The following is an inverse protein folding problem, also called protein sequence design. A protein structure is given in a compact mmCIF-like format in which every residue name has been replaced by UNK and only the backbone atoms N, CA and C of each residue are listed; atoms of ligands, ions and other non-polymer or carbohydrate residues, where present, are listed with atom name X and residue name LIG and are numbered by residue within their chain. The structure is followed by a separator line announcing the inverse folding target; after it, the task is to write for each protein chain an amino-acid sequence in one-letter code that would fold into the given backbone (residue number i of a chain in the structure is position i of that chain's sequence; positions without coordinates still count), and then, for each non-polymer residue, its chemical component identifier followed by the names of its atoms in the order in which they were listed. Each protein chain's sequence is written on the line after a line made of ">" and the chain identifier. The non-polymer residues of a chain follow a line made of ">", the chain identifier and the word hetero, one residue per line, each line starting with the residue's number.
data_IF_899817489439
#
_entry.id   IF_899817489439
#
_cell.length_a   1.000
_cell.length_b   1.000
_cell.length_c   1.000
_cell.angle_alpha   90.00
_cell.angle_beta   90.00
_cell.angle_gamma   90.00
#
_symmetry.space_group_name_H-M   'P 1'
#
loop_
_entity.id
_entity.type
_entity.pdbx_description
1 polymer ?
#
# COMPACT_ATOMS: atom_id res chain seq x y z
N UNK A 1 16.05 -34.99 -25.33
CA UNK A 1 17.01 -35.16 -24.14
C UNK A 1 18.05 -33.29 -23.78
N UNK A 2 17.61 -32.70 -23.66
CA UNK A 2 18.42 -31.40 -23.55
C UNK A 2 19.08 -31.43 -22.20
N UNK A 3 20.79 -31.46 -22.41
CA UNK A 3 21.55 -31.05 -21.72
C UNK A 3 21.45 -29.90 -20.74
N UNK A 4 21.17 -29.76 -19.12
CA UNK A 4 21.47 -28.90 -18.23
C UNK A 4 22.81 -28.61 -18.16
N UNK A 5 22.78 -27.08 -18.42
CA UNK A 5 24.05 -26.36 -18.11
C UNK A 5 25.38 -26.68 -17.11
N UNK A 6 26.21 -26.86 -17.90
CA UNK A 6 27.77 -27.65 -17.16
C UNK A 6 28.25 -26.38 -15.82
N UNK A 7 27.33 -25.70 -16.27
CA UNK A 7 27.33 -24.44 -15.18
C UNK A 7 27.51 -24.60 -13.54
N UNK A 8 25.95 -24.95 -13.49
CA UNK A 8 25.32 -25.54 -12.21
C UNK A 8 25.84 -26.89 -12.19
N UNK A 9 26.44 -27.13 -12.12
CA UNK A 9 27.52 -28.29 -11.75
C UNK A 9 28.53 -28.15 -11.33
N UNK A 10 29.61 -27.19 -11.85
CA UNK A 10 30.53 -26.36 -11.31
C UNK A 10 30.25 -25.80 -9.58
N UNK A 11 28.97 -24.94 -9.69
CA UNK A 11 28.28 -24.00 -8.41
C UNK A 11 28.20 -24.92 -7.29
N UNK A 12 27.87 -25.98 -7.43
CA UNK A 12 27.30 -27.67 -6.22
C UNK A 12 28.87 -27.88 -5.64
N UNK A 13 29.86 -28.12 -6.99
CA UNK A 13 30.99 -28.27 -6.13
C UNK A 13 31.60 -27.71 -5.55
N UNK A 14 31.71 -26.12 -5.86
CA UNK A 14 32.11 -25.06 -4.88
C UNK A 14 31.59 -25.04 -3.76
N UNK A 15 29.70 -25.18 -3.29
CA UNK A 15 29.15 -24.65 -2.52
C UNK A 15 29.89 -25.94 -1.44
N UNK A 16 30.07 -27.49 -1.89
CA UNK A 16 30.64 -28.61 -1.11
C UNK A 16 31.60 -28.53 -0.46
N UNK A 17 32.64 -27.81 -1.04
CA UNK A 17 34.25 -27.44 -0.57
C UNK A 17 34.12 -26.80 0.38
N UNK A 18 33.02 -25.52 0.30
CA UNK A 18 33.09 -24.52 1.34
C UNK A 18 32.44 -24.71 2.56
N UNK A 19 31.09 -26.01 2.55
CA UNK A 19 30.85 -26.25 3.97
C UNK A 19 32.28 -27.34 4.50
N UNK A 20 33.02 -27.78 4.37
CA UNK A 20 34.04 -28.89 4.87
C UNK A 20 35.31 -28.06 5.40
N UNK A 21 35.13 -26.67 5.43
CA UNK A 21 36.58 -26.40 5.80
C UNK A 21 35.98 -25.01 7.45
N UNK A 22 35.01 -25.14 8.23
CA UNK A 22 35.00 -25.06 9.26
C UNK A 22 34.90 -25.59 10.40
N UNK A 23 35.92 -25.66 11.59
CA UNK A 23 35.66 -26.79 12.71
C UNK A 23 34.64 -25.57 13.28
N UNK A 24 33.70 -26.73 14.06
CA UNK A 24 32.93 -26.63 15.36
C UNK A 24 33.41 -26.34 16.77
N UNK A 25 33.43 -24.63 17.35
CA UNK A 25 33.89 -24.07 18.54
C UNK A 25 32.56 -24.97 19.92
N UNK A 26 32.46 -25.47 20.40
CA UNK A 26 31.29 -26.09 21.05
C UNK A 26 31.95 -24.92 22.36
N UNK A 27 30.81 -24.23 23.37
CA UNK A 27 30.93 -23.62 24.38
C UNK A 27 29.94 -23.62 25.29
N UNK A 28 30.70 -24.68 26.63
CA UNK A 28 29.84 -24.63 27.85
C UNK A 28 28.63 -24.34 28.15
N UNK A 29 27.44 -24.20 28.68
CA UNK A 29 26.48 -23.83 29.75
C UNK A 29 27.35 -23.21 31.27
N UNK A 30 27.09 -22.26 31.95
CA UNK A 30 27.02 -22.62 33.31
C UNK A 30 25.82 -21.69 34.16
N UNK A 31 25.38 -21.92 34.80
CA UNK A 31 24.42 -21.69 35.70
C UNK A 31 24.56 -20.92 36.84
N UNK A 32 24.08 -20.14 37.06
CA UNK A 32 23.40 -19.03 38.74
C UNK A 32 21.98 -18.60 38.76
N UNK A 33 21.46 -19.09 39.58
CA UNK A 33 20.38 -19.06 40.38
C UNK A 33 20.42 -17.72 41.22
N UNK A 34 19.98 -16.69 41.59
CA UNK A 34 18.41 -16.45 42.34
C UNK A 34 18.51 -15.67 42.12
N UNK A 35 16.28 -15.18 42.02
CA UNK A 35 15.75 -14.31 42.73
C UNK A 35 15.22 -13.11 42.72
N UNK A 36 14.38 -12.48 43.36
CA UNK A 36 13.74 -11.01 42.71
C UNK A 36 13.22 -10.13 43.95
N UNK A 37 12.88 -9.03 43.98
CA UNK A 37 11.02 -8.78 43.18
C UNK A 37 11.43 -6.84 43.30
N UNK A 38 9.85 -6.40 43.28
CA UNK A 38 8.51 -6.21 42.94
C UNK A 38 8.08 -5.24 42.69
N UNK A 39 6.86 -5.20 42.75
CA UNK A 39 5.75 -4.37 41.75
C UNK A 39 5.19 -3.27 42.45
N UNK A 40 4.62 -1.68 41.42
CA UNK A 40 3.67 -1.26 41.11
C UNK A 40 3.49 -0.07 42.45
N UNK A 41 3.37 1.10 42.47
CA UNK A 41 2.18 2.09 42.73
C UNK A 41 1.84 3.72 41.46
N UNK A 42 1.06 3.59 41.20
CA UNK A 42 -0.02 4.59 41.72
C UNK A 42 0.02 5.69 41.02
N UNK A 43 -0.79 6.32 40.03
CA UNK A 43 -1.06 7.80 39.17
C UNK A 43 -1.70 8.12 40.18
N UNK A 44 -1.45 9.66 40.39
CA UNK A 44 -2.64 10.48 40.65
C UNK A 44 -2.33 11.63 39.56
N UNK A 45 -3.92 12.22 39.60
CA UNK A 45 -3.75 13.36 38.40
C UNK A 45 -3.62 14.58 39.42
N UNK A 46 -3.10 15.57 38.39
CA UNK A 46 -3.72 17.01 38.66
C UNK A 46 -2.79 18.18 37.47
N UNK A 47 -3.71 19.01 37.04
CA UNK A 47 -3.45 20.27 36.06
C UNK A 47 -4.43 21.19 36.74
N UNK A 48 -4.03 22.23 36.02
CA UNK A 48 -3.44 23.59 35.36
C UNK A 48 -2.91 24.47 35.58
N UNK A 49 -2.26 25.15 35.07
CA UNK A 49 -2.08 26.57 34.90
C UNK A 49 -1.10 27.26 35.22
N UNK A 50 -0.86 29.04 35.10
CA UNK A 50 0.34 29.18 33.65
C UNK A 50 0.97 30.61 34.26
N UNK A 51 2.52 30.97 33.72
CA UNK A 51 3.28 32.10 33.75
C UNK A 51 4.15 32.25 32.99
N UNK A 52 4.06 33.42 32.06
CA UNK A 52 4.81 34.23 31.10
C UNK A 52 5.90 34.32 30.91
N UNK A 53 6.07 35.02 29.56
CA UNK A 53 7.15 35.21 28.57
C UNK A 53 8.05 35.95 29.17
N UNK A 54 9.80 36.23 29.32
CA UNK A 54 9.97 37.58 28.74
C UNK A 54 10.50 37.49 27.30
N UNK A 55 10.98 38.69 26.71
CA UNK A 55 11.61 38.99 25.32
C UNK A 55 13.15 39.90 25.83
N UNK A 56 13.60 40.12 24.36
CA UNK A 56 14.31 41.08 24.25
C UNK A 56 15.87 40.36 24.36
N UNK A 57 17.00 40.53 24.12
CA UNK A 57 17.53 41.70 23.01
C UNK A 57 18.44 41.20 22.07
N UNK A 58 18.98 41.83 20.88
CA UNK A 58 19.74 42.03 19.65
C UNK A 58 21.06 41.92 20.17
N UNK A 59 22.26 41.83 19.62
CA UNK A 59 23.57 42.09 19.59
C UNK A 59 24.22 41.97 18.14
N UNK A 60 24.30 42.73 17.69
CA UNK A 60 24.99 43.15 16.33
C UNK A 60 26.54 42.64 16.14
N UNK A 61 26.87 41.94 15.67
CA UNK A 61 29.08 42.07 14.91
C UNK A 61 28.69 41.95 13.78
N UNK A 62 28.91 43.09 12.90
CA UNK A 62 29.34 42.72 10.98
C UNK A 62 30.61 42.35 11.31
N UNK A 63 31.27 41.38 10.66
CA UNK A 63 32.65 41.35 9.58
C UNK A 63 32.72 40.69 8.31
N UNK A 64 32.86 41.42 7.42
CA UNK A 64 33.06 41.13 5.99
C UNK A 64 34.88 41.62 5.51
N UNK A 65 34.80 41.16 4.48
CA UNK A 65 35.51 39.64 3.71
C UNK A 65 37.00 39.70 3.51
N UNK A 66 37.36 38.47 3.01
CA UNK A 66 38.45 38.06 2.12
C UNK A 66 38.44 36.56 1.10
N UNK A 67 38.25 36.80 0.18
CA UNK A 67 39.37 35.47 -0.72
C UNK A 67 38.54 34.65 -1.39
N UNK A 68 37.78 34.25 -2.33
CA UNK A 68 37.28 33.29 -2.84
C UNK A 68 38.35 32.23 -3.31
N UNK A 69 37.55 30.98 -3.53
CA UNK A 69 38.00 29.70 -4.34
C UNK A 69 36.41 29.36 -4.81
N UNK A 70 36.01 28.73 -6.19
CA UNK A 70 34.89 28.40 -6.31
C UNK A 70 34.68 26.64 -6.13
N UNK A 71 33.49 26.43 -5.26
CA UNK A 71 32.84 25.47 -4.97
C UNK A 71 31.88 25.27 -5.04
N UNK A 72 30.98 24.78 -6.64
CA UNK A 72 29.46 24.57 -6.92
C UNK A 72 29.04 23.46 -5.66
N UNK A 73 28.10 24.13 -5.48
CA UNK A 73 27.07 23.43 -4.32
C UNK A 73 26.79 22.03 -4.21
N UNK A 74 27.34 21.14 -3.58
CA UNK A 74 27.12 20.00 -3.32
C UNK A 74 25.86 19.76 -3.13
N UNK A 75 24.63 19.56 -3.36
CA UNK A 75 23.68 18.97 -2.92
C UNK A 75 23.78 18.05 -1.38
N UNK A 76 23.61 17.77 -0.35
CA UNK A 76 23.82 17.03 0.88
C UNK A 76 22.80 15.78 0.65
N UNK A 77 23.93 14.48 0.39
CA UNK A 77 23.02 13.25 0.35
C UNK A 77 22.22 12.78 1.13
N UNK A 78 20.79 12.74 0.80
CA UNK A 78 19.50 12.48 2.04
C UNK A 78 20.14 10.59 2.75
N UNK A 79 20.23 11.02 4.16
CA UNK A 79 20.93 9.92 5.48
C UNK A 79 20.50 8.56 4.37
N UNK A 80 21.23 8.01 3.95
CA UNK A 80 20.98 6.13 3.48
C UNK A 80 21.65 6.03 2.52
N UNK A 81 21.66 6.57 1.18
CA UNK A 81 21.75 6.43 0.15
C UNK A 81 23.77 6.44 -0.20
N UNK A 82 23.90 4.73 -0.73
CA UNK A 82 25.41 4.56 -1.02
C UNK A 82 25.81 5.31 -2.28
N UNK A 83 27.45 6.13 -2.08
CA UNK A 83 27.26 7.20 -3.38
C UNK A 83 27.06 6.17 -5.20
N UNK A 84 27.55 5.22 -4.76
CA UNK A 84 27.32 3.73 -6.14
C UNK A 84 25.90 3.97 -6.76
N UNK A 85 24.87 4.03 -5.50
CA UNK A 85 23.78 3.38 -5.74
C UNK A 85 22.97 5.03 -6.49
N UNK A 86 23.22 6.27 -5.98
CA UNK A 86 22.93 7.12 -6.72
C UNK A 86 22.97 7.50 -7.78
N UNK A 87 24.63 7.05 -8.61
CA UNK A 87 24.65 7.13 -9.36
C UNK A 87 24.32 5.90 -10.50
N UNK A 88 24.15 5.23 -10.04
CA UNK A 88 23.22 4.27 -11.18
C UNK A 88 21.63 4.80 -11.20
N UNK A 89 21.13 5.41 -10.30
CA UNK A 89 19.70 5.86 -10.39
C UNK A 89 19.43 7.58 -11.76
N UNK A 90 20.79 7.99 -11.24
CA UNK A 90 20.70 8.99 -12.44
C UNK A 90 20.80 8.62 -13.86
N UNK A 91 21.47 7.90 -13.81
CA UNK A 91 21.89 6.50 -15.33
C UNK A 91 20.99 5.94 -16.12
N UNK A 92 19.71 5.78 -15.39
CA UNK A 92 18.59 4.97 -15.80
C UNK A 92 17.17 5.74 -15.65
N UNK A 93 17.43 7.15 -15.25
CA UNK A 93 16.94 7.92 -14.89
C UNK A 93 15.52 8.06 -13.28
N UNK A 94 16.15 6.83 -12.84
CA UNK A 94 15.32 6.49 -12.00
C UNK A 94 15.56 7.77 -10.79
N UNK A 95 14.25 8.43 -10.06
CA UNK A 95 14.45 9.45 -9.17
C UNK A 95 15.13 8.79 -7.80
N UNK A 96 15.77 9.54 -6.88
CA UNK A 96 16.16 9.28 -5.66
C UNK A 96 15.27 8.82 -5.06
N UNK A 97 14.04 9.36 -4.58
CA UNK A 97 13.02 8.96 -4.05
C UNK A 97 12.47 7.81 -4.68
N UNK A 98 12.41 7.31 -5.92
CA UNK A 98 11.98 5.86 -6.18
C UNK A 98 12.77 4.71 -5.75
N UNK A 99 14.27 5.09 -5.70
CA UNK A 99 15.58 4.30 -4.68
C UNK A 99 15.58 4.04 -3.80
N UNK A 100 15.04 5.16 -3.17
CA UNK A 100 14.91 5.41 -1.79
C UNK A 100 13.61 4.13 -1.25
N UNK A 101 12.39 4.57 -1.95
CA UNK A 101 11.42 3.34 -1.68
C UNK A 101 11.57 2.06 -2.33
N UNK A 102 12.53 1.43 -3.23
CA UNK A 102 12.81 0.28 -3.77
C UNK A 102 13.86 0.03 -2.42
N UNK A 103 14.65 1.03 -1.94
CA UNK A 103 15.33 0.33 -0.82
C UNK A 103 14.91 0.46 0.46
N UNK A 104 13.57 0.66 0.87
CA UNK A 104 13.24 0.89 2.21
C UNK A 104 13.54 1.88 3.10
N UNK A 105 14.48 2.97 2.72
CA UNK A 105 15.53 3.68 2.99
C UNK A 105 14.38 5.05 4.00
N UNK A 106 13.40 5.11 4.01
CA UNK A 106 12.95 5.78 4.93
C UNK A 106 12.15 7.12 4.77
N UNK A 107 10.88 7.08 3.83
CA UNK A 107 10.08 8.37 3.53
C UNK A 107 9.10 8.54 5.33
N UNK A 108 10.28 9.02 6.05
CA UNK A 108 9.18 9.14 7.53
C UNK A 108 8.11 10.01 7.15
N UNK A 109 7.62 10.70 6.22
CA UNK A 109 6.18 10.98 5.48
C UNK A 109 6.00 10.07 4.74
N UNK A 110 5.00 9.43 4.75
CA UNK A 110 4.28 8.70 3.74
C UNK A 110 2.92 9.59 3.36
N UNK A 111 2.91 10.72 3.95
CA UNK A 111 2.21 11.60 3.62
C UNK A 111 1.54 12.86 2.62
N UNK A 112 3.54 12.32 2.19
CA UNK A 112 3.90 13.36 0.67
C UNK A 112 3.81 12.01 -0.15
N UNK A 113 3.50 10.88 -0.42
CA UNK A 113 3.22 10.33 -1.15
C UNK A 113 1.86 9.50 -1.74
N UNK A 114 0.92 10.02 -0.49
CA UNK A 114 -0.16 10.17 -0.69
C UNK A 114 -1.21 10.94 -1.90
N UNK A 115 -0.64 12.52 -2.09
CA UNK A 115 -0.62 13.41 -3.09
C UNK A 115 0.42 13.53 -3.88
N UNK A 116 0.34 13.48 -5.21
CA UNK A 116 1.08 13.72 -6.30
C UNK A 116 0.85 15.14 -6.71
N UNK A 117 1.95 16.20 -7.33
CA UNK A 117 2.17 17.36 -7.81
C UNK A 117 1.67 17.01 -9.43
N UNK A 118 1.81 15.89 -10.00
CA UNK A 118 1.33 15.20 -11.16
C UNK A 118 0.24 15.09 -11.22
N UNK A 119 -0.89 15.21 -10.84
CA UNK A 119 -2.38 14.35 -10.95
C UNK A 119 -3.16 15.47 -11.47
N UNK A 120 -3.52 14.81 -12.65
CA UNK A 120 -4.76 15.32 -13.43
C UNK A 120 -6.40 15.00 -13.21
N UNK A 121 -6.69 15.69 -12.47
CA UNK A 121 -8.06 15.48 -11.84
C UNK A 121 -8.87 15.70 -13.27
N UNK A 122 -9.92 14.48 -13.33
CA UNK A 122 -11.16 13.83 -14.82
C UNK A 122 -9.93 13.76 -15.66
N UNK A 123 -9.26 13.53 -15.99
CA UNK A 123 -7.92 13.48 -17.24
C UNK A 123 -8.41 12.38 -18.08
N UNK A 124 -9.32 11.15 -17.21
CA UNK A 124 -9.15 10.22 -18.03
C UNK A 124 -8.23 9.22 -17.85
N UNK A 125 -8.02 8.10 -18.74
CA UNK A 125 -6.51 7.55 -18.42
C UNK A 125 -5.19 8.47 -19.31
N UNK A 126 -4.42 8.55 -18.34
CA UNK A 126 -3.25 9.04 -18.34
C UNK A 126 -2.33 8.45 -19.54
N UNK A 127 -1.62 9.20 -20.50
CA UNK A 127 -1.03 8.98 -21.50
C UNK A 127 0.62 8.42 -20.90
N UNK A 128 0.95 7.32 -21.77
CA UNK A 128 2.24 7.35 -21.56
C UNK A 128 3.07 6.85 -20.68
N UNK A 129 2.19 6.03 -19.80
CA UNK A 129 1.98 4.80 -18.86
C UNK A 129 1.96 3.42 -18.85
N UNK A 130 2.85 2.74 -19.26
CA UNK A 130 2.96 1.14 -18.57
C UNK A 130 2.06 0.91 -17.72
N UNK A 131 1.18 0.39 -17.86
CA UNK A 131 0.13 -0.32 -16.51
C UNK A 131 0.55 -1.65 -16.09
N UNK A 132 1.35 -1.76 -15.28
CA UNK A 132 2.04 -3.36 -14.46
C UNK A 132 0.63 -4.48 -14.29
N UNK A 133 1.41 -5.33 -13.56
CA UNK A 133 0.66 -6.12 -12.95
C UNK A 133 -0.61 -5.92 -11.81
N UNK A 134 -0.50 -5.19 -11.12
CA UNK A 134 -1.28 -4.34 -10.03
C UNK A 134 -1.72 -3.03 -9.93
N UNK A 135 -2.74 -3.15 -9.60
CA UNK A 135 -3.49 -1.83 -9.63
C UNK A 135 -4.35 -1.86 -8.35
N UNK A 136 -4.76 -0.57 -8.10
CA UNK A 136 -5.44 0.08 -7.23
C UNK A 136 -7.10 0.91 -7.39
N UNK A 137 -8.02 0.45 -6.77
CA UNK A 137 -9.32 1.41 -7.54
C UNK A 137 -10.02 1.66 -6.41
N UNK A 138 -10.65 3.03 -6.45
CA UNK A 138 -11.29 3.46 -5.18
C UNK A 138 -12.54 4.76 -6.10
N UNK A 139 -13.60 4.12 -5.37
CA UNK A 139 -15.07 5.21 -6.42
C UNK A 139 -15.60 6.28 -5.40
N UNK A 140 -15.96 6.82 -5.88
CA UNK A 140 -16.61 8.41 -5.31
C UNK A 140 -18.40 7.45 -5.81
N UNK A 141 -19.57 7.51 -4.76
CA UNK A 141 -20.42 7.52 -5.30
C UNK A 141 -21.31 8.35 -4.70
N UNK A 142 -22.85 8.70 -5.58
CA UNK A 142 -23.78 9.70 -5.44
C UNK A 142 -24.68 8.62 -5.08
N UNK A 143 -26.25 9.34 -4.47
CA UNK A 143 -27.01 9.08 -3.91
C UNK A 143 -28.37 9.31 -5.10
N UNK A 144 -28.79 8.33 -5.64
CA UNK A 144 -30.19 8.44 -6.98
C UNK A 144 -31.28 7.66 -6.03
N UNK A 145 -32.05 7.35 -7.28
CA UNK A 145 -33.87 7.27 -6.75
C UNK A 145 -34.29 7.54 -5.72
N UNK A 146 -35.59 7.07 -5.05
CA UNK A 146 -36.42 7.81 -4.17
C UNK A 146 -35.75 7.97 -3.08
N UNK A 147 -35.17 9.25 -1.98
CA UNK A 147 -34.60 9.17 -0.94
C UNK A 147 -32.63 9.11 -1.04
N UNK A 148 -32.37 8.85 -1.99
CA UNK A 148 -30.94 8.98 -1.92
C UNK A 148 -30.17 7.49 -1.89
N UNK A 149 -31.27 7.01 -1.44
CA UNK A 149 -30.28 5.34 -1.07
C UNK A 149 -29.42 4.59 -1.85
N UNK A 150 -29.89 4.47 -3.02
CA UNK A 150 -28.91 3.77 -4.08
C UNK A 150 -27.67 4.17 -3.97
N UNK A 151 -27.19 4.05 -4.62
CA UNK A 151 -25.33 4.37 -4.65
C UNK A 151 -24.92 4.26 -6.19
N UNK A 152 -24.74 5.39 -6.97
CA UNK A 152 -24.52 5.47 -8.10
C UNK A 152 -22.99 5.96 -7.92
N UNK A 153 -22.25 5.48 -9.21
CA UNK A 153 -20.87 6.23 -9.55
C UNK A 153 -21.01 7.49 -9.95
N UNK A 154 -20.04 7.92 -9.56
CA UNK A 154 -19.53 9.94 -9.73
C UNK A 154 -18.42 9.93 -9.98
N UNK A 155 -17.39 9.23 -9.30
CA UNK A 155 -15.59 9.31 -9.53
C UNK A 155 -15.34 8.01 -9.74
N UNK A 156 -14.25 7.31 -10.33
CA UNK A 156 -13.39 6.36 -10.28
C UNK A 156 -11.96 6.75 -10.50
N UNK A 157 -10.92 6.50 -9.66
CA UNK A 157 -9.73 6.72 -9.72
C UNK A 157 -9.30 5.62 -9.65
N UNK A 158 -8.19 5.26 -10.47
CA UNK A 158 -6.85 4.05 -10.35
C UNK A 158 -5.72 4.48 -10.48
N UNK A 159 -5.03 3.79 -9.87
CA UNK A 159 -3.11 3.91 -9.24
C UNK A 159 -2.64 2.82 -9.98
N UNK A 160 -1.63 2.95 -9.97
CA UNK A 160 -0.64 1.69 -10.25
C UNK A 160 0.14 1.38 -9.14
N UNK A 161 1.09 -0.13 -8.89
CA UNK A 161 1.94 -0.11 -7.91
C UNK A 161 2.57 0.65 -7.40
N UNK A 162 3.33 1.54 -7.75
CA UNK A 162 3.64 2.62 -7.20
C UNK A 162 3.01 4.12 -6.49
N UNK A 163 1.49 4.03 -6.77
CA UNK A 163 0.95 4.79 -6.64
C UNK A 163 0.66 6.13 -7.49
N UNK A 164 1.09 6.25 -9.16
CA UNK A 164 1.22 6.99 -10.13
C UNK A 164 -0.45 7.19 -10.27
N UNK A 165 -1.01 7.88 -10.35
CA UNK A 165 -2.05 7.65 -11.24
C UNK A 165 -2.13 7.46 -12.42
N UNK A 166 -3.40 6.59 -12.72
CA UNK A 166 -3.34 5.72 -14.08
C UNK A 166 -4.83 6.06 -14.39
N UNK A 167 -5.32 6.35 -14.10
CA UNK A 167 -7.10 7.12 -14.73
C UNK A 167 -7.74 7.85 -13.32
N UNK A 168 -8.33 9.00 -13.83
CA UNK A 168 -9.44 9.49 -12.84
C UNK A 168 -10.34 10.27 -13.37
N UNK A 169 -11.41 9.65 -13.08
CA UNK A 169 -12.86 10.70 -14.31
C UNK A 169 -14.03 10.93 -13.33
N UNK A 170 -14.54 11.84 -13.15
CA UNK A 170 -15.92 11.73 -12.59
C UNK A 170 -17.25 11.43 -13.57
N UNK A 171 -17.67 10.72 -13.32
CA UNK A 171 -18.27 10.45 -14.08
C UNK A 171 -20.29 10.70 -14.06
N UNK A 172 -21.08 10.56 -14.88
CA UNK A 172 -22.30 11.33 -15.46
C UNK A 172 -23.10 9.84 -14.42
N UNK A 173 -23.61 9.73 -13.63
CA UNK A 173 -24.92 8.93 -12.85
C UNK A 173 -26.15 8.59 -14.04
N UNK A 174 -26.19 7.28 -14.61
CA UNK A 174 -27.58 7.20 -15.84
C UNK A 174 -28.46 7.75 -14.85
N UNK A 175 -28.97 7.32 -13.54
CA UNK A 175 -30.84 8.08 -13.00
C UNK A 175 -29.53 9.57 -12.44
N UNK A 176 -31.20 10.07 -12.04
CA UNK A 176 -30.96 11.58 -11.27
C UNK A 176 -30.77 11.63 -10.14
N UNK A 177 -29.47 12.38 -10.08
CA UNK A 177 -28.84 12.15 -8.36
C UNK A 177 -29.99 12.94 -7.72
N UNK A 178 -30.32 12.71 -6.59
CA UNK A 178 -31.10 13.03 -5.42
C UNK A 178 -30.19 13.56 -4.31
N UNK A 179 -29.14 12.53 -3.74
CA UNK A 179 -28.37 13.41 -3.03
C UNK A 179 -27.06 13.05 -3.14
N UNK A 180 -26.27 14.33 -3.69
CA UNK A 180 -24.60 14.32 -3.37
C UNK A 180 -23.71 13.44 -2.67
N UNK A 181 -24.23 13.29 -1.08
CA UNK A 181 -23.08 13.32 -0.32
C UNK A 181 -22.28 13.61 -0.21
N UNK A 182 -21.70 15.34 -0.63
CA UNK A 182 -20.27 16.11 -0.80
C UNK A 182 -19.71 16.15 0.43
N UNK A 183 -20.16 16.00 1.46
CA UNK A 183 -19.86 15.78 2.96
C UNK A 183 -18.69 14.87 3.13
N UNK A 184 -18.89 13.58 2.51
CA UNK A 184 -18.16 12.19 2.10
C UNK A 184 -17.65 11.97 1.19
N UNK A 185 -18.20 12.06 -0.45
CA UNK A 185 -17.80 11.65 -1.63
C UNK A 185 -16.98 12.82 -1.95
N UNK A 186 -17.02 14.22 -1.56
CA UNK A 186 -16.34 15.22 -2.17
C UNK A 186 -16.98 15.41 -3.44
N UNK A 187 -17.99 15.28 -4.46
CA UNK A 187 -18.63 14.98 -5.15
C UNK A 187 -19.95 16.53 -5.24
N UNK A 188 -19.24 17.46 -5.92
CA UNK A 188 -20.91 18.61 -6.26
C UNK A 188 -21.41 18.36 -7.72
N UNK A 189 -22.46 19.14 -8.05
CA UNK A 189 -23.43 19.20 -9.21
C UNK A 189 -22.41 20.34 -10.28
N UNK A 190 -21.34 21.19 -9.80
CA UNK A 190 -20.18 21.76 -10.76
C UNK A 190 -19.38 20.71 -11.50
N UNK A 191 -18.43 19.66 -10.53
CA UNK A 191 -18.11 18.40 -10.78
C UNK A 191 -18.56 17.98 -12.21
N UNK A 192 -20.15 17.91 -12.23
CA UNK A 192 -20.67 16.78 -13.33
C UNK A 192 -20.86 17.31 -14.51
N UNK A 193 -20.63 18.48 -14.33
CA UNK A 193 -20.94 19.53 -15.80
C UNK A 193 -19.44 19.20 -16.96
N UNK A 194 -18.44 18.49 -16.47
CA UNK A 194 -17.28 18.21 -17.07
C UNK A 194 -16.80 16.94 -16.88
N UNK A 195 -18.08 15.86 -16.36
CA UNK A 195 -18.05 14.43 -16.21
C UNK A 195 -18.20 13.74 -17.71
N UNK A 196 -17.89 12.97 -17.69
CA UNK A 196 -17.84 11.58 -18.75
C UNK A 196 -18.88 10.91 -18.75
N UNK A 197 -19.38 10.00 -19.58
CA UNK A 197 -20.39 9.48 -19.75
C UNK A 197 -20.42 7.62 -19.24
N UNK A 198 -21.35 7.29 -18.58
CA UNK A 198 -21.08 6.25 -17.77
C UNK A 198 -20.68 5.18 -18.45
N UNK A 199 -20.82 4.71 -19.92
CA UNK A 199 -20.47 3.73 -20.43
C UNK A 199 -18.86 3.99 -21.45
N UNK A 200 -18.78 4.94 -21.52
CA UNK A 200 -17.33 5.33 -22.09
C UNK A 200 -16.48 5.29 -20.44
N UNK A 201 -16.68 5.33 -19.43
CA UNK A 201 -15.50 5.16 -18.62
C UNK A 201 -15.42 4.11 -18.06
N UNK A 202 -16.74 3.53 -18.10
CA UNK A 202 -16.86 1.49 -17.39
C UNK A 202 -15.96 1.28 -18.53
N UNK A 203 -16.31 1.19 -19.65
CA UNK A 203 -15.15 0.31 -20.82
C UNK A 203 -13.93 0.69 -20.84
N UNK A 204 -13.28 2.27 -20.54
CA UNK A 204 -11.99 2.44 -20.07
C UNK A 204 -11.90 1.36 -18.81
N UNK A 205 -12.62 1.41 -17.89
CA UNK A 205 -12.26 0.50 -16.40
C UNK A 205 -12.05 -0.67 -16.68
N UNK A 206 -12.76 -1.17 -17.92
CA UNK A 206 -12.97 -2.93 -17.57
C UNK A 206 -11.36 -3.02 -18.45
N UNK A 207 -10.89 -2.60 -19.72
CA UNK A 207 -9.96 -2.53 -20.36
C UNK A 207 -8.98 -2.60 -19.21
N UNK A 208 -9.14 -1.59 -18.21
CA UNK A 208 -7.52 -1.54 -17.20
C UNK A 208 -7.18 -2.90 -16.20
N UNK A 209 -8.71 -2.98 -16.38
CA UNK A 209 -9.11 -4.45 -14.65
C UNK A 209 -8.58 -5.62 -16.12
N UNK A 210 -7.93 -5.91 -17.37
CA UNK A 210 -8.21 -6.93 -17.96
C UNK A 210 -6.80 -7.57 -17.24
N UNK A 211 -6.80 -8.86 -17.12
CA UNK A 211 -5.41 -9.64 -17.00
C UNK A 211 -4.43 -9.29 -15.52
N UNK A 212 -5.24 -8.21 -14.91
CA UNK A 212 -4.21 -8.03 -13.59
C UNK A 212 -4.85 -8.05 -12.17
N UNK A 213 -4.12 -8.09 -11.43
CA UNK A 213 -4.48 -7.78 -10.19
C UNK A 213 -5.19 -6.57 -9.14
N UNK A 214 -6.47 -6.65 -9.02
CA UNK A 214 -7.21 -5.41 -8.41
C UNK A 214 -6.87 -5.59 -7.01
N UNK A 215 -6.35 -4.53 -6.74
CA UNK A 215 -6.21 -4.12 -5.10
C UNK A 215 -7.50 -2.86 -4.75
N UNK A 216 -8.00 -2.89 -3.14
CA UNK A 216 -8.98 -1.90 -2.96
C UNK A 216 -9.31 -2.25 -1.68
N UNK A 217 -10.20 -1.18 -1.24
CA UNK A 217 -11.09 -1.61 0.03
C UNK A 217 -12.14 -1.64 0.28
N UNK A 218 -12.97 -2.85 0.37
CA UNK A 218 -14.06 -3.24 0.55
C UNK A 218 -14.91 -3.23 -1.11
N UNK A 219 -14.12 -3.50 -2.21
CA UNK A 219 -14.39 -3.74 -3.66
C UNK A 219 -15.37 -4.01 -4.04
N UNK A 220 -16.20 -4.78 -3.22
CA UNK A 220 -17.89 -4.86 -3.40
C UNK A 220 -18.66 -4.12 -4.07
N UNK A 221 -18.61 -2.95 -3.24
CA UNK A 221 -19.12 -1.68 -3.40
C UNK A 221 -19.02 -0.75 -4.86
N UNK A 222 -17.23 -0.79 -5.00
CA UNK A 222 -16.87 -0.28 -6.22
C UNK A 222 -17.12 -1.12 -7.33
N UNK A 223 -17.25 -2.42 -7.85
CA UNK A 223 -17.52 -3.13 -8.81
C UNK A 223 -18.57 -2.97 -9.10
N UNK A 224 -19.96 -2.91 -7.73
CA UNK A 224 -21.15 -2.73 -7.70
C UNK A 224 -21.65 -1.48 -8.54
N UNK A 225 -20.83 -0.42 -8.37
CA UNK A 225 -21.42 0.75 -8.86
C UNK A 225 -20.88 1.15 -10.50
N UNK A 226 -19.51 0.12 -10.54
CA UNK A 226 -19.62 -0.09 -11.81
C UNK A 226 -19.72 -0.94 -12.79
N UNK A 227 -20.76 -2.11 -12.01
CA UNK A 227 -21.59 -2.57 -13.18
C UNK A 227 -20.87 -3.60 -13.73
N UNK A 228 -19.33 -3.90 -12.94
CA UNK A 228 -18.74 -4.93 -13.01
C UNK A 228 -18.16 -6.13 -12.74
N UNK A 229 -17.20 -7.12 -13.26
CA UNK A 229 -17.02 -8.20 -11.86
C UNK A 229 -15.34 -8.44 -11.95
N UNK A 230 -14.87 -8.75 -11.15
CA UNK A 230 -13.28 -9.23 -11.17
C UNK A 230 -13.00 -11.08 -10.99
N UNK A 231 -11.74 -11.68 -11.49
CA UNK A 231 -12.21 -13.28 -10.95
C UNK A 231 -11.61 -12.97 -9.43
N UNK A 232 -12.26 -13.54 -8.58
CA UNK A 232 -11.94 -13.39 -7.39
C UNK A 232 -10.89 -14.15 -6.47
N UNK A 233 -9.94 -14.55 -7.68
CA UNK A 233 -8.51 -14.90 -7.53
C UNK A 233 -7.54 -13.51 -7.89
N UNK A 234 -8.15 -12.71 -8.15
CA UNK A 234 -7.45 -11.89 -9.07
C UNK A 234 -7.46 -10.26 -7.86
N UNK A 235 -8.54 -10.76 -7.36
CA UNK A 235 -8.81 -9.78 -5.77
C UNK A 235 -8.08 -9.54 -4.79
N UNK A 236 -7.40 -8.57 -4.08
CA UNK A 236 -7.05 -8.00 -3.15
C UNK A 236 -7.57 -7.40 -2.23
N UNK A 237 -8.73 -7.55 -1.67
CA UNK A 237 -9.36 -6.68 -0.69
C UNK A 237 -8.91 -6.95 0.42
N UNK A 238 -8.02 -4.98 0.70
CA UNK A 238 -7.80 -4.46 2.13
C UNK A 238 -8.72 -4.83 3.16
N UNK A 239 -9.89 -4.66 3.31
CA UNK A 239 -10.94 -4.78 3.95
C UNK A 239 -10.99 -6.05 4.29
N UNK A 240 -11.10 -7.17 3.65
CA UNK A 240 -10.92 -8.38 4.19
C UNK A 240 -9.92 -9.41 4.52
N UNK A 241 -9.13 -8.68 4.09
CA UNK A 241 -7.30 -9.26 4.39
C UNK A 241 -7.29 -9.84 5.79
N UNK A 242 -7.78 -10.97 6.75
CA UNK A 242 -7.24 -11.76 7.68
C UNK A 242 -6.00 -10.87 8.89
N UNK A 243 -5.35 -10.31 8.55
CA UNK A 243 -4.32 -9.24 9.04
C UNK A 243 -4.31 -8.44 9.17
N UNK A 244 -5.73 -7.70 9.29
CA UNK A 244 -6.21 -6.31 8.97
C UNK A 244 -7.40 -6.14 10.07
N UNK A 245 -8.10 -7.77 10.25
CA UNK A 245 -9.19 -7.92 10.98
C UNK A 245 -8.95 -7.17 12.69
N UNK A 246 -7.71 -7.58 13.21
CA UNK A 246 -7.08 -7.02 14.75
C UNK A 246 -7.29 -5.64 14.52
N UNK A 247 -7.56 -4.80 13.79
CA UNK A 247 -7.28 -2.96 14.07
C UNK A 247 -9.36 -2.94 13.58
N UNK A 248 -9.87 -3.67 13.42
CA UNK A 248 -11.44 -3.21 13.48
C UNK A 248 -12.14 -4.32 14.58
N UNK A 249 -11.49 -4.36 15.27
CA UNK A 249 -12.37 -5.15 16.85
C UNK A 249 -12.98 -6.60 16.32
N UNK A 250 -12.65 -7.10 15.47
CA UNK A 250 -13.10 -8.47 14.45
C UNK A 250 -14.20 -7.86 13.85
N UNK A 251 -14.62 -6.60 13.41
CA UNK A 251 -15.32 -6.33 12.00
C UNK A 251 -14.14 -5.98 10.97
N UNK A 252 -14.77 -5.99 10.13
CA UNK A 252 -14.06 -4.88 8.45
C UNK A 252 -13.57 -3.42 9.57
N UNK A 253 -11.82 -3.56 9.02
CA UNK A 253 -11.77 -2.05 9.51
C UNK A 253 -11.85 -1.30 8.14
N UNK A 254 -11.59 0.30 8.94
CA UNK A 254 -12.31 1.37 7.98
C UNK A 254 -10.92 1.47 7.79
N UNK A 255 -11.00 2.14 6.31
CA UNK A 255 -8.91 2.54 5.50
C UNK A 255 -8.65 3.37 7.18
N UNK A 256 -9.14 4.18 6.94
CA UNK A 256 -8.67 5.45 7.89
C UNK A 256 -8.02 4.51 8.51
N UNK A 257 -8.33 3.82 9.66
CA UNK A 257 -8.17 3.57 10.69
C UNK A 257 -7.03 2.51 10.57
N UNK A 258 -7.19 2.12 8.97
CA UNK A 258 -5.71 0.82 8.77
C UNK A 258 -4.46 2.11 8.22
N UNK A 259 -5.10 3.23 7.86
CA UNK A 259 -4.00 4.14 7.48
C UNK A 259 -2.98 5.02 8.03
N UNK A 260 -3.80 5.01 9.17
CA UNK A 260 -3.39 5.61 10.66
C UNK A 260 -2.81 4.91 11.63
N UNK A 261 -2.75 3.46 11.95
CA UNK A 261 -2.28 2.86 12.77
C UNK A 261 -1.08 1.70 11.92
N UNK A 262 -1.06 1.78 10.26
CA UNK A 262 -0.09 1.03 9.68
C UNK A 262 0.57 1.55 8.74
N UNK A 263 -0.12 2.61 8.15
CA UNK A 263 1.31 3.58 7.49
C UNK A 263 1.72 5.19 8.09
N UNK A 264 0.89 5.16 9.47
CA UNK A 264 1.20 6.75 10.37
C UNK A 264 0.51 7.35 9.68
N UNK A 265 -0.51 7.74 8.38
CA UNK A 265 -1.03 8.95 7.64
C UNK A 265 -2.65 8.97 8.24
N UNK A 266 -3.08 10.27 8.12
CA UNK A 266 -4.14 10.81 8.47
C UNK A 266 -5.13 10.86 6.95
N UNK A 267 -5.75 9.97 6.75
CA UNK A 267 -6.47 10.29 5.85
C UNK A 267 -8.24 10.95 5.64
N UNK A 268 -9.26 11.14 4.78
CA UNK A 268 -10.29 11.19 5.11
C UNK A 268 -10.45 12.33 6.36
N UNK A 269 -9.93 13.45 6.53
CA UNK A 269 -10.10 14.63 7.29
C UNK A 269 -11.57 15.62 7.64
N UNK A 270 -11.32 14.90 5.85
CA UNK A 270 -12.83 15.96 5.57
C UNK A 270 -13.59 15.09 4.00
N UNK A 271 -13.69 16.14 2.96
CA UNK A 271 -14.01 15.30 1.93
C UNK A 271 -13.41 13.88 1.35
N UNK A 272 -13.87 13.10 0.97
CA UNK A 272 -12.63 11.48 0.34
C UNK A 272 -12.27 12.28 -0.52
N UNK A 273 -11.68 11.62 -1.01
CA UNK A 273 -10.32 11.55 -2.11
C UNK A 273 -10.05 9.90 -3.18
N UNK A 274 -10.71 9.66 -3.76
CA UNK A 274 -10.50 8.20 -4.25
C UNK A 274 -8.97 8.10 -4.85
N UNK A 275 -8.17 8.83 -4.84
CA UNK A 275 -6.87 9.01 -5.87
C UNK A 275 -5.88 9.10 -4.25
N UNK A 276 -6.24 9.81 -3.04
CA UNK A 276 -5.85 9.11 -1.72
C UNK A 276 -6.55 7.92 -1.42
N UNK A 277 -7.59 7.84 -1.21
CA UNK A 277 -7.87 6.10 -0.96
C UNK A 277 -7.32 5.03 -1.67
N UNK A 278 -7.22 4.98 -3.37
CA UNK A 278 -6.59 4.15 -3.87
C UNK A 278 -5.21 4.06 -3.33
N UNK A 279 -4.61 5.14 -3.02
CA UNK A 279 -2.67 4.74 -2.67
C UNK A 279 -2.68 4.68 -1.52
N UNK A 280 -3.29 5.16 -0.42
CA UNK A 280 -3.48 4.38 1.02
C UNK A 280 -3.58 3.25 0.35
N UNK A 281 -4.69 2.19 0.23
CA UNK A 281 -4.71 1.14 0.06
C UNK A 281 -3.64 0.72 -0.75
N UNK A 282 -2.91 0.58 -2.08
CA UNK A 282 -2.29 0.31 -2.60
C UNK A 282 -0.56 0.20 -1.82
N UNK A 283 -0.59 1.35 -0.56
CA UNK A 283 0.61 1.69 -0.15
C UNK A 283 0.08 -0.02 0.84
N UNK A 284 -1.03 -0.18 1.62
CA UNK A 284 -1.39 -1.45 2.99
C UNK A 284 -1.04 -2.55 2.06
N UNK A 285 -1.36 -2.52 0.67
CA UNK A 285 -0.95 -4.20 -0.16
C UNK A 285 0.61 -3.86 0.23
N UNK A 286 1.26 -3.45 -0.68
CA UNK A 286 2.61 -3.37 -0.87
C UNK A 286 3.41 -3.61 0.96
N UNK A 287 3.33 -2.92 1.93
CA UNK A 287 3.76 -2.98 3.27
C UNK A 287 3.60 -4.50 3.46
N UNK A 288 2.06 -5.19 3.39
CA UNK A 288 2.09 -6.61 3.45
C UNK A 288 1.90 -7.82 2.36
N UNK A 289 2.86 -7.28 1.78
CA UNK A 289 2.55 -7.97 0.19
C UNK A 289 2.45 -9.72 -0.18
N UNK A 290 3.89 -10.01 0.95
CA UNK A 290 4.07 -11.35 1.33
C UNK A 290 2.55 -11.96 1.54
N UNK A 291 2.51 -11.15 3.11
CA UNK A 291 1.19 -11.99 3.52
C UNK A 291 -0.02 -12.13 3.27
N UNK A 292 -0.30 -11.36 1.77
CA UNK A 292 -1.23 -11.02 1.13
C UNK A 292 -1.23 -12.18 0.17
N UNK A 293 0.11 -12.59 -0.22
CA UNK A 293 0.19 -13.29 -1.22
C UNK A 293 0.30 -14.96 -0.56
N UNK A 294 0.38 -15.21 0.70
CA UNK A 294 0.28 -16.38 1.50
C UNK A 294 -1.16 -16.60 1.59
N UNK A 295 -2.02 -15.50 1.69
CA UNK A 295 -3.77 -15.62 2.20
C UNK A 295 -4.22 -15.88 0.83
N UNK A 296 -3.56 -15.76 -0.40
CA UNK A 296 -4.08 -16.03 -1.46
C UNK A 296 -3.65 -17.40 -1.92
N UNK A 297 -2.11 -18.09 -2.08
CA UNK A 297 -2.29 -19.34 -1.87
C UNK A 297 -2.69 -20.04 -1.09
N UNK A 298 -3.06 -20.20 0.10
CA UNK A 298 -4.12 -20.91 0.79
C UNK A 298 -5.79 -20.89 0.27
N UNK A 299 -6.53 -20.03 -0.03
CA UNK A 299 -7.58 -20.22 -0.77
C UNK A 299 -7.75 -20.20 -2.34
N UNK A 300 -6.54 -20.10 -2.50
CA UNK A 300 -6.59 -20.63 -4.15
C UNK A 300 -5.92 -21.61 -4.76
N UNK A 301 -4.80 -22.05 -3.95
CA UNK A 301 -3.56 -23.30 -4.01
C UNK A 301 -5.01 -24.57 -4.56
N UNK A 302 -4.43 -24.78 -5.82
CA UNK A 302 -4.71 -26.95 -5.63
C UNK A 302 -4.72 -27.39 -4.67
N UNK A 303 -5.60 -28.02 -3.90
CA UNK A 303 -5.93 -28.87 -3.06
C UNK A 303 -4.82 -30.20 -3.68
N UNK A 304 -3.64 -30.81 -3.72
CA UNK A 304 -3.29 -32.07 -3.65
C UNK A 304 -4.52 -33.25 -3.78
N UNK A 305 -4.95 -34.09 -5.18
CA UNK A 305 -6.00 -34.68 -5.17
C UNK A 305 -5.59 -36.00 -3.90
N UNK A 306 -6.29 -35.99 -2.75
CA UNK A 306 -6.20 -37.18 -1.87
C UNK A 306 -6.48 -38.08 -2.46
N UNK A 307 -5.39 -38.82 -2.79
CA UNK A 307 -5.52 -40.54 -3.20
C UNK A 307 -6.37 -41.09 -2.29
N UNK A 308 -7.15 -41.51 -2.65
CA UNK A 308 -8.38 -42.18 -1.76
C UNK A 308 -8.03 -43.77 -1.11
N UNK A 309 -7.41 -43.75 -0.37
CA UNK A 309 -7.07 -44.92 0.19
C UNK A 309 -8.20 -45.53 0.51
N UNK A 310 -8.72 -46.60 -0.18
CA UNK A 310 -9.94 -47.60 -0.13
C UNK A 310 -10.04 -48.19 0.72
N UNK A 311 -9.94 -48.19 2.13
CA UNK A 311 -9.83 -48.79 3.22
C UNK A 311 -10.23 -50.15 2.89
N UNK A 312 -10.17 -51.13 2.70
CA UNK A 312 -10.08 -52.59 2.66
C UNK A 312 -11.16 -52.72 3.86
N UNK A 313 -11.92 -52.86 4.04
CA UNK A 313 -12.99 -53.62 4.84
C UNK A 313 -12.41 -55.10 5.16
N UNK A 314 -11.79 -55.54 5.75
CA UNK A 314 -11.65 -57.04 6.37
C UNK A 314 -12.68 -57.53 6.75
N UNK A 315 -13.32 -58.64 5.94
CA UNK A 315 -14.57 -59.42 6.03
C UNK A 315 -13.83 -60.07 7.50
N UNK A 316 -14.71 -60.06 8.56
CA UNK A 316 -14.92 -60.58 9.89
C UNK A 316 -15.55 -62.23 9.40
N UNK A 317 -14.56 -63.47 8.99
CA UNK A 317 -15.48 -64.56 8.53
C UNK A 317 -16.14 -65.15 10.29
N UNK A 318 -17.02 -65.27 10.70
CA UNK A 318 -17.96 -66.20 11.86
C UNK A 318 -17.51 -67.32 11.59
N UNK A 319 -17.24 -68.09 12.64
CA UNK A 319 -16.84 -69.40 12.74
C UNK A 319 -17.32 -69.78 14.12
#
# INVERSE_FOLDING_TARGET
>A
METLSSNWKKLQAKLKEESASKPSLKRKSETLTTNPPPKKSKVQKSLPKPLRRPAKAAQTTAKKPMGGVHSSKIEEPVPGTSTSLALWAEDNDVSAEALAEAYSLGAKDNSMMLASAKDKINHGLTEGIEVGKYIAIDCEMVGVGPGGHESALARVSIVDFHGVQIYDSYVKPKEKVTNWRTAVSGIDQKKMRFAREFEEVQADVDKLLQGRILIGHDLKHDLEALILSHPGKDIRDTAKFPGFKKYGNGRKPALRILAQKILGVEIQGGAHSSIEDARATMLLFRKHKQAFDVDHANRYAPKPASGGQKGTKSKKKRK
#
